data_IF_987195753436
#
_entry.id   IF_987195753436
#
_cell.length_a   1.000
_cell.length_b   1.000
_cell.length_c   1.000
_cell.angle_alpha   90.00
_cell.angle_beta   90.00
_cell.angle_gamma   90.00
#
_symmetry.space_group_name_H-M   'P 1'
#
loop_
_entity.id
_entity.type
_entity.pdbx_description
1 polymer ?
#
# COMPACT_ATOMS: atom_id res chain seq x y z
N UNK A 1 6.89 -7.64 0.98
CA UNK A 1 5.56 -8.20 1.77
C UNK A 1 5.54 -6.77 2.37
N UNK A 2 4.04 -5.94 1.54
CA UNK A 2 4.11 -4.48 2.25
C UNK A 2 2.93 -4.83 3.13
N UNK A 3 2.71 -4.06 4.27
CA UNK A 3 1.37 -4.01 5.24
C UNK A 3 0.95 -2.16 4.66
N UNK A 4 -0.05 -2.48 4.43
CA UNK A 4 -0.96 -1.02 4.05
C UNK A 4 -2.26 -1.39 5.03
N UNK A 5 -3.28 0.02 5.69
CA UNK A 5 -4.21 -0.14 5.82
C UNK A 5 -5.09 0.79 3.95
N UNK A 6 -6.43 0.34 3.74
CA UNK A 6 -6.81 0.75 2.75
C UNK A 6 -8.37 1.16 4.06
N UNK A 7 -8.15 3.20 3.24
CA UNK A 7 -9.36 3.88 3.55
C UNK A 7 -10.62 3.64 2.59
N UNK A 8 -10.06 3.17 1.53
CA UNK A 8 -11.62 3.03 0.76
C UNK A 8 -11.59 1.39 -0.09
N UNK A 9 -12.27 1.07 -0.37
CA UNK A 9 -12.61 0.04 -1.29
C UNK A 9 -11.57 0.33 -2.61
N UNK A 10 -11.26 -0.71 -2.84
CA UNK A 10 -9.88 -1.13 -3.54
C UNK A 10 -9.95 -2.73 -4.48
N UNK A 11 -10.10 -2.57 -5.92
CA UNK A 11 -10.21 -3.87 -6.43
C UNK A 11 -9.17 -4.14 -7.01
N UNK A 12 -8.01 -5.11 -6.36
CA UNK A 12 -7.03 -5.45 -7.11
C UNK A 12 -6.62 -6.43 -8.12
N UNK A 13 -6.19 -6.07 -9.14
CA UNK A 13 -6.04 -7.19 -10.35
C UNK A 13 -4.47 -7.57 -10.83
N UNK A 14 -4.23 -8.43 -9.79
CA UNK A 14 -2.90 -9.10 -10.42
C UNK A 14 -2.77 -10.03 -11.92
N UNK A 15 -4.07 -10.81 -12.27
CA UNK A 15 -4.13 -11.33 -13.20
C UNK A 15 -5.67 -11.40 -13.48
N UNK A 16 -5.32 -11.14 -14.51
CA UNK A 16 -7.18 -10.64 -15.49
C UNK A 16 -8.14 -11.97 -15.04
N UNK A 17 -7.38 -12.69 -14.58
CA UNK A 17 -8.27 -14.03 -13.89
C UNK A 17 -8.84 -13.99 -12.49
N UNK A 18 -8.43 -12.99 -11.78
CA UNK A 18 -8.38 -12.92 -10.31
C UNK A 18 -8.57 -11.06 -10.10
N UNK A 19 -9.76 -10.63 -9.22
CA UNK A 19 -10.10 -9.50 -8.35
C UNK A 19 -10.18 -9.54 -7.37
N UNK A 20 -9.42 -9.04 -6.23
CA UNK A 20 -8.93 -9.42 -4.71
C UNK A 20 -9.79 -7.68 -4.39
N UNK A 21 -10.90 -7.86 -3.65
CA UNK A 21 -11.71 -6.96 -3.00
C UNK A 21 -10.86 -6.63 -2.37
N UNK A 22 -10.19 -5.32 -1.32
CA UNK A 22 -10.19 -5.01 0.14
C UNK A 22 -11.43 -3.95 0.03
N UNK A 23 -12.04 -4.13 1.17
CA UNK A 23 -12.66 -3.00 2.29
C UNK A 23 -12.36 -2.00 2.94
N UNK A 24 -12.99 -0.71 2.72
CA UNK A 24 -12.85 0.58 3.47
C UNK A 24 -12.74 -0.09 4.89
N UNK A 25 -11.20 0.29 5.72
CA UNK A 25 -10.39 0.00 7.06
C UNK A 25 -10.07 -1.51 6.99
N UNK A 26 -9.79 -2.02 6.29
CA UNK A 26 -9.24 -3.14 5.74
C UNK A 26 -7.63 -3.62 6.32
N UNK A 27 -6.52 -3.60 7.21
CA UNK A 27 -5.25 -3.82 7.57
C UNK A 27 -4.65 -5.12 7.15
N UNK A 28 -3.59 -5.36 6.73
CA UNK A 28 -3.08 -6.70 6.15
C UNK A 28 -1.79 -6.27 5.56
N UNK A 29 -0.76 -7.49 5.89
CA UNK A 29 -0.35 -7.46 4.64
C UNK A 29 -0.09 -7.91 3.26
N UNK A 30 -0.10 -7.36 2.50
CA UNK A 30 -0.48 -7.59 0.89
C UNK A 30 1.29 -7.44 -0.39
N UNK A 31 0.89 -7.81 -1.27
CA UNK A 31 1.92 -7.66 -2.09
C UNK A 31 2.28 -6.25 -2.16
N UNK A 32 3.35 -6.00 -2.29
CA UNK A 32 4.44 -4.65 -2.72
C UNK A 32 3.46 -3.88 -3.70
N UNK A 33 3.18 -4.39 -4.85
CA UNK A 33 2.71 -4.13 -5.94
C UNK A 33 1.26 -3.78 -5.76
N UNK A 34 0.79 -4.42 -5.30
CA UNK A 34 -0.35 -3.60 -4.78
C UNK A 34 -0.68 -2.54 -3.54
N UNK A 35 0.00 -2.85 -3.16
CA UNK A 35 0.29 -1.63 -1.86
C UNK A 35 0.83 -0.34 -2.49
N UNK A 36 1.44 -0.34 -3.72
CA UNK A 36 1.73 0.53 -4.27
C UNK A 36 0.83 1.63 -5.35
N UNK A 37 0.24 0.52 -5.97
CA UNK A 37 -1.34 0.97 -6.41
C UNK A 37 -2.45 1.65 -5.76
N UNK A 38 -2.56 0.59 -4.43
CA UNK A 38 -3.44 1.19 -3.85
C UNK A 38 -3.07 2.51 -3.51
N UNK A 39 -2.11 3.03 -2.90
CA UNK A 39 -1.22 4.17 -1.61
C UNK A 39 -1.43 5.02 -3.62
N UNK A 40 -0.53 4.81 -4.35
CA UNK A 40 -0.74 5.95 -5.64
C UNK A 40 -2.35 6.26 -6.45
N UNK A 41 -3.06 5.30 -5.97
CA UNK A 41 -4.73 6.13 -6.34
C UNK A 41 -4.83 6.39 -4.83
N UNK A 42 -4.43 7.02 -3.47
CA UNK A 42 -5.11 7.23 -2.47
C UNK A 42 -5.95 6.66 -1.77
N UNK A 43 -5.89 5.11 -2.09
CA UNK A 43 -7.21 4.28 -1.63
C UNK A 43 -6.21 3.48 -0.42
N UNK A 44 -5.09 3.83 -0.26
CA UNK A 44 -4.72 2.53 0.94
C UNK A 44 -3.14 4.05 1.52
N UNK A 45 -3.01 3.78 2.59
CA UNK A 45 -1.73 4.05 3.44
C UNK A 45 -0.92 2.84 3.67
N UNK A 46 0.84 3.27 4.14
CA UNK A 46 1.60 2.36 4.18
C UNK A 46 1.10 2.26 5.65
N UNK A 47 1.23 0.99 6.33
CA UNK A 47 1.65 0.93 8.07
C UNK A 47 2.68 0.28 8.48
N UNK A 48 2.86 0.41 9.76
CA UNK A 48 4.28 0.23 10.44
C UNK A 48 5.88 0.49 9.50
N UNK A 49 6.47 -0.16 10.07
CA UNK A 49 8.09 -0.04 9.67
C UNK A 49 7.95 0.23 8.37
N UNK A 50 7.11 -0.21 7.42
CA UNK A 50 7.15 0.08 5.72
C UNK A 50 6.56 1.67 5.56
N UNK A 51 6.06 2.10 6.37
CA UNK A 51 5.16 3.47 6.74
C UNK A 51 6.61 4.30 6.56
N UNK A 52 7.49 4.50 7.92
CA UNK A 52 8.59 5.05 8.63
C UNK A 52 9.55 4.73 7.33
N UNK A 53 9.84 3.68 6.17
CA UNK A 53 10.36 3.86 5.21
C UNK A 53 10.34 4.87 4.15
N UNK A 54 8.96 4.90 4.00
CA UNK A 54 8.27 5.98 2.74
C UNK A 54 8.79 7.26 3.44
N UNK A 55 8.75 7.71 4.28
CA UNK A 55 8.53 8.88 5.14
C UNK A 55 10.17 9.40 5.49
N UNK A 56 11.26 8.08 5.64
CA UNK A 56 12.64 8.77 5.95
C UNK A 56 13.29 8.78 5.00
N UNK A 57 12.79 8.24 3.59
CA UNK A 57 13.45 8.93 2.27
C UNK A 57 13.65 10.16 1.71
N UNK A 58 13.00 10.88 2.49
CA UNK A 58 12.98 12.59 2.27
C UNK A 58 14.31 13.39 3.75
N UNK A 59 15.29 12.17 4.00
CA UNK A 59 16.56 13.19 4.56
C UNK A 59 17.63 12.34 4.52
N UNK A 60 18.53 13.10 3.19
CA UNK A 60 19.98 13.17 3.77
C UNK A 60 20.82 12.01 3.01
N UNK A 61 21.15 12.44 1.69
CA UNK A 61 22.55 12.85 1.66
C UNK A 61 22.42 13.84 0.55
N UNK A 62 22.78 15.73 1.22
CA UNK A 62 23.95 16.37 0.76
C UNK A 62 24.86 16.68 1.82
N UNK A 63 26.27 16.21 1.52
CA UNK A 63 27.16 16.69 1.82
C UNK A 63 28.49 15.96 0.70
#
# INVERSE_FOLDING_TARGET
MARVRFKQDFDYKPTPQSTIGYKAGWEGTVRRECAEEAVAAGKAEWTGKDAEAKQDGEAEISR
#
